data_IF_591906063340
#
_entry.id   IF_591906063340
#
_cell.length_a   1.000
_cell.length_b   1.000
_cell.length_c   1.000
_cell.angle_alpha   90.00
_cell.angle_beta   90.00
_cell.angle_gamma   90.00
#
_symmetry.space_group_name_H-M   'P 1'
#
loop_
_entity.id
_entity.type
_entity.pdbx_description
1 polymer ?
#
# COMPACT_ATOMS: atom_id res chain seq x y z
N UNK A 1 5.58 -17.91 -43.51
CA UNK A 1 5.53 -18.91 -42.25
C UNK A 1 5.32 -17.35 -41.48
N UNK A 2 3.49 -17.53 -41.09
CA UNK A 2 2.53 -16.36 -40.08
C UNK A 2 2.46 -17.42 -38.81
N UNK A 3 3.10 -17.10 -37.94
CA UNK A 3 2.38 -17.00 -36.68
C UNK A 3 1.74 -16.19 -36.00
N UNK A 4 0.65 -16.89 -35.77
CA UNK A 4 -0.63 -15.96 -34.73
C UNK A 4 -0.55 -16.11 -33.35
N UNK A 5 -0.29 -14.95 -32.81
CA UNK A 5 -0.56 -14.71 -31.46
C UNK A 5 -2.21 -14.71 -30.95
N UNK A 6 -2.26 -15.29 -30.63
CA UNK A 6 -3.28 -15.33 -29.91
C UNK A 6 -4.18 -14.50 -28.50
N UNK A 7 -4.65 -13.67 -28.83
CA UNK A 7 -5.79 -13.10 -28.00
C UNK A 7 -6.19 -13.56 -26.89
N UNK A 8 -5.66 -14.35 -26.06
CA UNK A 8 -6.31 -14.29 -24.63
C UNK A 8 -6.85 -13.07 -23.28
N UNK A 9 -6.59 -11.70 -23.86
CA UNK A 9 -7.41 -10.53 -22.88
C UNK A 9 -8.48 -10.44 -23.18
N UNK A 10 -9.11 -10.86 -24.92
CA UNK A 10 -10.59 -10.96 -24.64
C UNK A 10 -11.77 -11.27 -24.18
N UNK A 11 -11.30 -12.25 -23.59
CA UNK A 11 -12.05 -13.35 -22.71
C UNK A 11 -12.71 -12.81 -21.19
N UNK A 12 -11.58 -12.17 -20.98
CA UNK A 12 -11.94 -11.40 -19.01
C UNK A 12 -13.05 -10.52 -19.03
N UNK A 13 -13.31 -9.63 -20.62
CA UNK A 13 -14.44 -8.74 -20.60
C UNK A 13 -15.41 -8.54 -20.65
N UNK A 14 -15.93 -10.03 -21.59
CA UNK A 14 -17.57 -10.51 -21.63
C UNK A 14 -18.08 -11.20 -20.63
N UNK A 15 -17.10 -11.52 -20.03
CA UNK A 15 -18.24 -12.10 -18.21
C UNK A 15 -18.26 -10.97 -17.04
N UNK A 16 -17.95 -9.97 -17.26
CA UNK A 16 -18.24 -9.06 -16.58
C UNK A 16 -19.87 -8.56 -17.19
N UNK A 17 -20.51 -8.69 -18.19
CA UNK A 17 -21.49 -7.79 -18.82
C UNK A 17 -22.77 -8.42 -18.44
N UNK A 18 -22.94 -9.62 -18.20
CA UNK A 18 -23.90 -10.67 -18.85
C UNK A 18 -24.85 -10.88 -16.79
N UNK A 19 -24.90 -10.16 -16.60
CA UNK A 19 -25.62 -9.72 -14.98
C UNK A 19 -26.54 -8.55 -14.94
N UNK A 20 -26.89 -8.00 -15.82
CA UNK A 20 -28.00 -7.09 -15.70
C UNK A 20 -28.89 -6.83 -16.54
N UNK A 21 -30.35 -8.05 -16.61
CA UNK A 21 -30.87 -7.58 -17.55
C UNK A 21 -32.58 -7.62 -16.25
N UNK A 22 -33.18 -6.73 -16.10
CA UNK A 22 -34.67 -6.64 -15.37
C UNK A 22 -35.94 -6.89 -16.22
N UNK A 23 -35.73 -8.47 -15.65
CA UNK A 23 -37.33 -9.19 -15.88
C UNK A 23 -38.31 -8.40 -15.74
N UNK A 24 -39.23 -7.87 -16.52
CA UNK A 24 -40.45 -7.63 -16.19
C UNK A 24 -41.33 -8.74 -15.94
N UNK A 25 -42.32 -8.28 -14.92
CA UNK A 25 -43.22 -9.03 -14.35
C UNK A 25 -44.81 -8.68 -14.81
N UNK A 26 -45.63 -9.52 -15.23
CA UNK A 26 -47.17 -8.78 -15.81
C UNK A 26 -47.55 -8.75 -14.37
N UNK A 27 -49.03 -7.64 -14.25
CA UNK A 27 -49.46 -7.52 -13.09
C UNK A 27 -50.22 -9.15 -12.89
N UNK A 28 -50.43 -9.14 -11.40
CA UNK A 28 -51.16 -9.87 -10.65
C UNK A 28 -51.48 -9.49 -9.23
N UNK A 29 -52.77 -9.13 -9.11
CA UNK A 29 -53.72 -9.14 -8.07
C UNK A 29 -53.12 -8.95 -6.29
N UNK A 30 -53.15 -7.80 -5.61
CA UNK A 30 -53.65 -7.34 -4.64
C UNK A 30 -53.99 -9.22 -3.07
N UNK A 31 -52.97 -8.61 -2.20
CA UNK A 31 -52.99 -9.09 -0.91
C UNK A 31 -52.50 -8.38 -0.21
N UNK A 32 -52.96 -6.57 0.25
CA UNK A 32 -52.33 -6.31 1.14
C UNK A 32 -52.50 -6.74 2.60
N UNK A 33 -51.74 -7.30 3.11
CA UNK A 33 -50.22 -7.77 4.18
C UNK A 33 -50.20 -6.12 4.62
N UNK A 34 -51.09 -6.08 5.35
CA UNK A 34 -50.34 -4.65 6.84
C UNK A 34 -49.21 -5.13 7.34
N UNK A 35 -48.42 -4.96 7.20
CA UNK A 35 -47.15 -5.52 8.60
C UNK A 35 -47.25 -4.20 9.51
N UNK A 36 -46.95 -4.29 10.41
CA UNK A 36 -47.21 -3.35 11.45
C UNK A 36 -45.53 -2.88 11.47
N UNK A 37 -45.90 -1.40 11.33
CA UNK A 37 -44.42 -0.29 10.96
C UNK A 37 -43.60 -1.07 12.12
N UNK A 38 -42.27 -1.62 11.28
CA UNK A 38 -40.94 -1.47 12.47
C UNK A 38 -40.81 0.13 11.56
N UNK A 39 -40.52 0.98 12.98
CA UNK A 39 -39.89 2.20 12.64
C UNK A 39 -38.82 1.58 12.80
N UNK A 40 -37.69 1.69 11.26
CA UNK A 40 -36.34 1.87 11.18
C UNK A 40 -36.03 3.12 12.46
N UNK A 41 -35.39 2.46 13.24
CA UNK A 41 -34.97 3.97 13.91
C UNK A 41 -33.47 4.19 13.15
N UNK A 42 -33.48 4.99 12.43
CA UNK A 42 -32.20 5.49 11.34
C UNK A 42 -31.14 5.92 12.43
N UNK A 43 -30.81 5.20 13.05
CA UNK A 43 -29.33 4.86 14.28
C UNK A 43 -28.04 6.25 13.13
N UNK A 44 -28.19 7.75 14.24
CA UNK A 44 -27.64 8.57 13.65
C UNK A 44 -26.00 7.77 13.92
N UNK A 45 -25.50 8.13 12.84
CA UNK A 45 -23.62 7.27 13.06
C UNK A 45 -22.59 7.84 14.27
N UNK A 46 -22.43 6.95 14.93
CA UNK A 46 -22.09 6.96 15.95
C UNK A 46 -21.05 8.38 15.77
N UNK A 47 -19.93 9.07 17.05
CA UNK A 47 -19.09 10.06 17.00
C UNK A 47 -17.46 8.89 15.73
N UNK A 48 -17.33 7.56 16.77
CA UNK A 48 -16.84 6.98 15.80
C UNK A 48 -17.03 6.54 14.42
N UNK A 49 -18.17 6.40 14.07
CA UNK A 49 -18.29 6.10 12.91
C UNK A 49 -18.18 7.64 12.02
N UNK A 50 -18.48 8.77 12.56
CA UNK A 50 -18.54 9.92 12.14
C UNK A 50 -16.52 10.55 11.77
N UNK A 51 -15.82 10.10 12.63
CA UNK A 51 -14.45 10.17 12.52
C UNK A 51 -13.84 9.29 11.88
N UNK A 52 -14.28 8.34 11.38
CA UNK A 52 -13.80 7.18 10.27
C UNK A 52 -14.09 7.73 9.21
N UNK A 53 -15.41 8.55 8.96
CA UNK A 53 -15.98 8.77 7.53
C UNK A 53 -15.14 9.94 7.41
N UNK A 54 -14.81 10.94 8.04
CA UNK A 54 -14.00 11.77 8.11
C UNK A 54 -12.87 11.78 7.88
N UNK A 55 -12.13 11.26 8.02
CA UNK A 55 -10.90 10.84 7.74
C UNK A 55 -10.58 9.59 6.33
N UNK A 56 -11.21 8.74 6.07
CA UNK A 56 -11.62 8.44 5.35
C UNK A 56 -12.02 9.85 3.57
N UNK A 57 -12.89 10.46 3.79
CA UNK A 57 -12.75 11.59 3.06
C UNK A 57 -11.73 12.68 2.58
N UNK A 58 -10.89 12.85 4.21
CA UNK A 58 -9.90 13.77 4.15
C UNK A 58 -8.48 12.41 3.31
N UNK A 59 -8.49 11.16 3.09
CA UNK A 59 -7.48 10.37 2.32
C UNK A 59 -7.85 10.54 0.96
N UNK A 60 -8.82 10.64 0.70
CA UNK A 60 -9.77 11.12 -0.55
C UNK A 60 -9.34 12.15 -1.51
N UNK A 61 -9.19 12.74 -0.73
CA UNK A 61 -8.78 14.26 -1.16
C UNK A 61 -7.21 14.92 -1.43
N UNK A 62 -6.43 13.45 -0.40
CA UNK A 62 -5.03 14.23 -0.69
C UNK A 62 -4.29 13.19 -2.20
N UNK A 63 -3.66 14.29 -2.86
CA UNK A 63 -2.79 13.96 -3.89
C UNK A 63 -2.00 12.43 -3.87
N UNK A 64 -2.64 11.52 -4.63
CA UNK A 64 -1.64 10.08 -4.47
C UNK A 64 0.02 10.57 -4.26
N UNK A 65 0.51 11.49 -4.99
CA UNK A 65 1.84 11.75 -4.70
C UNK A 65 2.15 12.09 -3.12
N UNK A 66 1.34 12.72 -2.57
CA UNK A 66 1.35 12.70 -0.79
C UNK A 66 1.51 11.49 -0.28
N UNK A 67 0.37 10.88 -0.48
CA UNK A 67 0.27 9.37 -0.09
C UNK A 67 1.41 8.37 -0.09
N UNK A 68 2.04 8.64 -1.45
CA UNK A 68 2.93 7.77 -1.54
C UNK A 68 4.39 8.38 -1.08
N UNK A 69 4.66 9.70 -0.66
CA UNK A 69 5.78 10.12 -0.02
C UNK A 69 5.78 9.68 1.59
N UNK A 70 4.60 10.17 2.12
CA UNK A 70 4.26 9.78 3.78
C UNK A 70 4.48 8.12 3.93
N UNK A 71 3.93 7.21 2.95
CA UNK A 71 4.31 5.93 3.12
C UNK A 71 5.71 5.98 3.15
N UNK A 72 6.41 5.84 2.02
CA UNK A 72 7.64 5.73 2.42
C UNK A 72 8.26 6.40 3.17
N UNK A 73 8.41 7.55 3.86
CA UNK A 73 8.84 8.07 5.12
C UNK A 73 8.70 7.33 6.41
N UNK A 74 7.04 6.77 6.43
CA UNK A 74 7.04 5.59 7.22
C UNK A 74 7.84 4.61 7.35
N UNK A 75 7.61 4.16 5.97
CA UNK A 75 8.79 2.66 5.93
C UNK A 75 10.23 3.06 6.54
N UNK A 76 10.74 4.00 5.81
CA UNK A 76 11.87 4.94 6.59
C UNK A 76 11.97 4.99 8.55
N UNK A 77 11.23 5.44 8.21
CA UNK A 77 11.67 5.93 9.68
C UNK A 77 11.16 4.44 10.77
N UNK A 78 10.50 3.51 10.46
CA UNK A 78 10.61 2.16 10.99
C UNK A 78 11.80 1.49 10.67
N UNK A 79 12.67 1.83 9.86
CA UNK A 79 13.71 0.58 9.14
C UNK A 79 14.88 1.79 10.36
N UNK A 80 14.68 2.61 10.22
CA UNK A 80 16.19 3.24 11.04
C UNK A 80 15.65 2.94 12.38
N UNK A 81 14.53 3.55 12.81
CA UNK A 81 14.50 2.62 14.14
C UNK A 81 15.52 0.96 14.27
N UNK A 82 14.52 0.05 13.57
CA UNK A 82 15.24 -0.94 13.65
C UNK A 82 16.52 -1.20 13.20
N UNK A 83 17.15 -0.37 12.54
CA UNK A 83 18.65 -0.49 12.95
C UNK A 83 19.50 -0.15 13.72
N UNK A 84 18.84 0.63 14.78
CA UNK A 84 19.18 1.08 15.86
C UNK A 84 19.91 2.66 15.76
N UNK A 85 18.99 3.36 15.17
CA UNK A 85 19.36 4.97 14.96
C UNK A 85 18.12 5.89 15.32
N UNK A 86 17.36 4.81 16.46
CA UNK A 86 16.53 5.96 17.59
C UNK A 86 17.28 6.64 18.36
N UNK A 87 17.16 8.14 18.30
CA UNK A 87 17.39 8.81 19.89
C UNK A 87 17.16 8.34 20.60
N UNK A 88 17.75 8.09 22.17
CA UNK A 88 17.36 7.66 23.15
C UNK A 88 17.86 6.78 24.18
N UNK A 89 17.25 6.08 25.25
CA UNK A 89 18.51 5.30 26.04
C UNK A 89 18.12 3.81 25.76
N UNK A 90 16.27 3.71 25.02
CA UNK A 90 15.87 2.67 24.19
C UNK A 90 16.08 2.10 23.01
N UNK A 91 16.96 2.66 22.23
CA UNK A 91 17.27 2.32 21.09
C UNK A 91 18.11 1.13 20.70
N UNK A 92 18.80 0.77 21.36
CA UNK A 92 19.29 -0.62 22.07
C UNK A 92 18.16 -1.60 21.78
N UNK A 93 17.38 -1.56 23.00
CA UNK A 93 16.07 -2.39 22.59
C UNK A 93 15.23 -2.32 21.56
N UNK A 94 14.75 -1.08 21.11
CA UNK A 94 14.53 -1.25 19.71
C UNK A 94 15.42 -1.92 18.55
N UNK A 95 15.90 -2.02 18.72
CA UNK A 95 17.02 -2.41 17.10
C UNK A 95 16.83 -3.64 16.99
N UNK A 96 16.38 -4.10 15.76
CA UNK A 96 16.02 -5.68 15.74
C UNK A 96 16.70 -5.86 13.77
N UNK A 97 17.52 -5.63 13.07
CA UNK A 97 17.75 -6.00 11.77
C UNK A 97 16.88 -6.88 11.16
N UNK A 98 16.65 -8.21 11.64
CA UNK A 98 15.76 -9.06 10.80
C UNK A 98 14.09 -8.25 10.37
N UNK A 99 14.03 -7.34 11.21
CA UNK A 99 12.32 -6.69 10.75
C UNK A 99 13.08 -5.36 9.88
N UNK A 100 14.31 -4.86 9.94
CA UNK A 100 14.84 -4.10 9.35
C UNK A 100 15.12 -4.37 8.25
N UNK A 101 15.49 -5.57 7.95
CA UNK A 101 15.69 -6.25 6.23
C UNK A 101 14.41 -6.12 5.90
N UNK A 102 13.39 -6.33 6.10
CA UNK A 102 12.11 -6.60 5.61
C UNK A 102 11.68 -5.45 5.38
N UNK A 103 11.92 -4.61 6.13
CA UNK A 103 11.28 -2.74 6.23
C UNK A 103 12.22 -2.53 4.92
N UNK A 104 13.29 -2.65 4.97
CA UNK A 104 14.21 -1.81 3.88
C UNK A 104 14.05 -2.71 2.60
N UNK A 105 14.07 -4.06 2.34
CA UNK A 105 13.71 -4.74 1.68
C UNK A 105 12.24 -4.24 0.71
N UNK A 106 10.90 -4.18 1.65
CA UNK A 106 9.64 -3.35 1.48
C UNK A 106 9.93 -2.16 0.52
N UNK A 107 10.96 -1.09 1.36
CA UNK A 107 10.83 0.38 0.66
C UNK A 107 11.63 0.29 -0.47
N UNK A 108 12.37 -0.69 -0.77
CA UNK A 108 13.32 -0.68 -2.14
C UNK A 108 12.09 -1.32 -3.14
N UNK A 109 11.74 -2.02 -3.23
CA UNK A 109 10.58 -2.31 -3.85
C UNK A 109 9.62 -1.34 -4.46
N UNK A 110 8.38 -0.36 -3.72
CA UNK A 110 8.00 0.24 -3.02
C UNK A 110 8.74 1.57 -4.25
N UNK A 111 9.74 2.26 -3.41
CA UNK A 111 10.48 3.25 -4.13
C UNK A 111 10.45 3.39 -5.56
N UNK A 112 11.00 1.12 -5.91
CA UNK A 112 11.69 1.15 -6.85
C UNK A 112 10.37 1.92 -8.66
N UNK A 113 9.43 0.83 -7.86
CA UNK A 113 8.01 1.37 -8.49
C UNK A 113 7.12 2.40 -8.66
N UNK A 114 7.12 3.19 -7.35
CA UNK A 114 7.04 4.02 -7.28
C UNK A 114 7.72 5.17 -8.34
N UNK A 115 8.94 5.54 -8.13
CA UNK A 115 9.88 6.57 -8.71
C UNK A 115 9.36 6.79 -10.19
N UNK A 116 8.68 6.37 -10.86
CA UNK A 116 8.06 6.62 -12.59
C UNK A 116 6.84 7.84 -12.46
N UNK A 117 6.55 6.99 -11.14
CA UNK A 117 5.24 7.55 -11.10
C UNK A 117 5.00 9.09 -10.42
N UNK A 118 5.89 9.35 -9.70
CA UNK A 118 6.38 10.40 -8.72
C UNK A 118 6.72 11.27 -8.79
N UNK A 119 7.91 11.08 -10.29
CA UNK A 119 8.68 12.35 -11.11
C UNK A 119 10.04 12.28 -10.49
N UNK A 120 10.80 12.70 -10.89
CA UNK A 120 12.23 12.72 -10.41
C UNK A 120 12.43 13.51 -8.92
N UNK A 121 12.22 14.34 -8.54
CA UNK A 121 11.80 15.77 -7.62
C UNK A 121 11.61 14.73 -5.95
N UNK A 122 10.57 13.97 -6.46
CA UNK A 122 10.58 13.34 -5.39
C UNK A 122 10.89 12.29 -4.73
N UNK A 123 11.11 11.24 -6.40
CA UNK A 123 11.83 9.63 -6.04
C UNK A 123 13.14 10.14 -5.82
N UNK A 124 13.64 11.48 -5.98
CA UNK A 124 15.30 11.64 -5.65
C UNK A 124 15.63 11.39 -3.89
N UNK A 125 15.14 12.37 -3.26
CA UNK A 125 15.41 11.68 -1.73
C UNK A 125 14.71 10.60 -1.33
N UNK A 126 13.44 9.96 -1.71
CA UNK A 126 13.64 8.56 -1.26
C UNK A 126 14.79 7.52 -1.41
N UNK A 127 15.05 7.72 -2.71
CA UNK A 127 15.91 6.77 -3.19
C UNK A 127 17.93 7.17 -2.65
N UNK A 128 17.80 8.03 -1.70
CA UNK A 128 19.01 8.58 -1.17
C UNK A 128 18.95 8.10 0.36
N UNK A 129 17.55 8.17 0.52
CA UNK A 129 17.06 7.60 2.21
C UNK A 129 17.27 6.60 2.18
N UNK A 130 16.86 5.83 1.36
CA UNK A 130 16.66 4.17 1.15
C UNK A 130 18.49 4.11 1.04
N UNK A 131 19.07 4.33 0.57
CA UNK A 131 20.51 4.19 0.52
C UNK A 131 21.31 4.51 1.76
N UNK A 132 20.90 5.06 2.81
CA UNK A 132 21.46 5.36 3.83
C UNK A 132 21.03 4.53 4.64
N UNK A 133 20.02 3.97 4.73
CA UNK A 133 19.22 2.67 5.23
C UNK A 133 19.60 1.57 5.27
N UNK A 134 20.09 1.33 3.92
CA UNK A 134 20.97 0.00 3.25
C UNK A 134 22.99 0.59 3.77
N UNK A 135 23.11 1.51 3.72
CA UNK A 135 24.41 1.82 4.66
C UNK A 135 24.54 1.66 6.25
N UNK A 136 23.22 2.04 6.63
CA UNK A 136 23.04 2.22 8.19
C UNK A 136 22.76 0.32 8.98
N UNK A 137 22.24 -0.36 8.19
CA UNK A 137 22.15 -1.73 8.25
C UNK A 137 23.50 -2.42 7.75
N UNK A 138 24.03 -2.22 6.83
CA UNK A 138 25.47 -2.91 6.39
C UNK A 138 26.17 -2.77 7.49
N UNK A 139 26.04 -1.74 8.87
CA UNK A 139 27.24 -0.88 9.58
C UNK A 139 27.08 -1.17 10.69
N UNK A 140 25.97 -1.63 10.88
CA UNK A 140 25.22 -2.19 12.21
C UNK A 140 25.07 -3.66 12.37
N UNK A 141 25.32 -4.72 11.35
CA UNK A 141 24.98 -6.20 10.80
C UNK A 141 26.57 -6.58 11.09
N UNK A 142 26.77 -7.42 11.83
CA UNK A 142 28.25 -8.15 12.61
C UNK A 142 28.87 -8.78 11.03
N UNK A 143 27.61 -9.65 10.57
CA UNK A 143 28.52 -10.35 9.15
C UNK A 143 27.89 -9.73 8.45
N UNK A 144 28.03 -9.26 7.13
CA UNK A 144 27.50 -8.25 6.27
C UNK A 144 27.38 -9.61 4.69
N UNK A 145 26.25 -8.73 4.36
CA UNK A 145 25.61 -9.32 3.02
C UNK A 145 26.81 -9.45 1.76
N UNK A 146 26.82 -10.61 0.96
CA UNK A 146 27.72 -10.29 -0.02
C UNK A 146 27.34 -9.58 -1.17
N UNK A 147 28.13 -8.81 -1.92
CA UNK A 147 27.53 -7.67 -2.61
C UNK A 147 26.10 -8.34 -3.87
N UNK A 148 25.00 -7.21 -3.55
CA UNK A 148 23.81 -7.69 -4.34
C UNK A 148 22.57 -8.41 -3.32
N UNK A 149 23.28 -9.21 -2.64
CA UNK A 149 22.40 -9.93 -1.26
C UNK A 149 22.08 -9.11 0.13
N UNK A 150 21.78 -7.61 -0.24
CA UNK A 150 21.82 -6.66 1.06
C UNK A 150 20.53 -6.63 1.24
N UNK A 151 19.54 -5.87 1.78
CA UNK A 151 18.31 -5.57 2.37
C UNK A 151 17.86 -4.84 0.67
N UNK A 152 17.16 -4.99 0.08
CA UNK A 152 16.67 -4.53 -1.14
C UNK A 152 17.52 -4.64 -2.51
N UNK A 153 18.28 -4.94 -2.29
CA UNK A 153 19.58 -4.44 -3.60
C UNK A 153 19.46 -5.41 -4.69
N UNK A 154 18.21 -6.78 -4.74
CA UNK A 154 18.15 -6.57 -5.68
C UNK A 154 16.91 -6.02 -6.74
N UNK A 155 16.45 -4.20 -5.77
CA UNK A 155 15.92 -3.87 -6.84
C UNK A 155 16.63 -2.54 -7.00
N UNK A 156 17.68 -2.36 -6.20
CA UNK A 156 18.72 -0.69 -6.60
C UNK A 156 19.82 -1.31 -7.08
N UNK A 157 20.26 -2.50 -6.56
CA UNK A 157 21.78 -2.75 -7.26
C UNK A 157 22.59 -2.69 -5.35
N UNK A 158 23.61 -3.01 -5.83
CA UNK A 158 24.73 -3.17 -5.09
C UNK A 158 24.97 -1.90 -4.37
N UNK A 159 24.95 -1.87 -2.80
CA UNK A 159 25.34 -0.33 -2.52
C UNK A 159 26.75 -0.50 -1.44
N UNK A 160 27.90 0.27 -1.91
CA UNK A 160 29.19 0.58 -1.60
C UNK A 160 29.40 2.10 -0.94
#
# INVERSE_FOLDING_TARGET
MKGAESNDNQLVCDKLTSMSTPQSNPAGEHTRHSFPGTTEEVHAPSAEEQEVAAQMRDIAEVPAIEVITTAAVHLMSAAAVKCGLADGDDAEELKDLDEARKLITALAGFVTAAAPEIGSQHAGPLRDGLRSLQLAFREASLVQDAPGKGPGEKFTGPVN
#
